data_IF_058937221555
#
_entry.id   IF_058937221555
#
_cell.length_a   1.000
_cell.length_b   1.000
_cell.length_c   1.000
_cell.angle_alpha   90.00
_cell.angle_beta   90.00
_cell.angle_gamma   90.00
#
_symmetry.space_group_name_H-M   'P 1'
#
loop_
_entity.id
_entity.type
_entity.pdbx_description
1 polymer ?
#
# COMPACT_ATOMS: atom_id res chain seq x y z
N UNK A 1 -6.26 4.62 0.49
CA UNK A 1 -6.91 4.10 1.56
C UNK A 1 -7.96 4.04 2.41
N UNK A 2 -8.96 3.41 2.54
CA UNK A 2 -10.22 3.65 2.92
C UNK A 2 -9.75 4.36 4.70
N UNK A 3 -10.10 5.13 4.86
CA UNK A 3 -10.10 5.40 6.43
C UNK A 3 -11.38 5.24 7.16
N UNK A 4 -11.47 3.84 7.98
CA UNK A 4 -12.38 3.56 8.90
C UNK A 4 -12.38 3.31 10.17
N UNK A 5 -13.35 3.21 11.03
CA UNK A 5 -13.28 2.95 12.53
C UNK A 5 -13.14 1.31 13.10
N UNK A 6 -12.11 0.84 13.21
CA UNK A 6 -12.53 -0.45 13.49
C UNK A 6 -12.80 -1.12 14.50
N UNK A 7 -13.45 0.18 15.66
CA UNK A 7 -14.49 -0.62 16.87
C UNK A 7 -16.26 -0.54 16.03
N UNK A 8 -16.21 0.04 14.67
CA UNK A 8 -17.68 -0.46 14.69
C UNK A 8 -17.69 -1.67 13.66
N UNK A 9 -18.28 -2.50 14.86
CA UNK A 9 -17.92 -3.97 14.29
C UNK A 9 -19.25 -3.94 13.19
N UNK A 10 -20.85 -3.79 13.92
CA UNK A 10 -21.66 -4.06 12.57
C UNK A 10 -21.92 -2.54 11.83
N UNK A 11 -21.46 -1.66 11.76
CA UNK A 11 -21.33 -0.68 10.77
C UNK A 11 -20.33 -1.28 9.34
N UNK A 12 -19.55 -2.34 10.02
CA UNK A 12 -18.86 -2.65 8.84
C UNK A 12 -19.32 -3.70 8.43
N UNK A 13 -19.78 -4.65 9.06
CA UNK A 13 -20.52 -5.84 8.30
C UNK A 13 -21.73 -5.52 7.00
N UNK A 14 -22.58 -4.14 7.65
CA UNK A 14 -23.70 -3.62 6.62
C UNK A 14 -23.17 -2.64 5.38
N UNK A 15 -21.82 -2.23 5.55
CA UNK A 15 -21.51 -1.56 5.03
C UNK A 15 -21.04 -2.06 3.38
N UNK A 16 -21.70 -1.77 2.78
CA UNK A 16 -21.73 -2.05 1.08
C UNK A 16 -21.21 -0.96 0.43
N UNK A 17 -19.40 -1.00 0.06
CA UNK A 17 -18.51 -0.50 -0.70
C UNK A 17 -18.62 -0.58 -2.23
N UNK A 18 -17.95 0.55 -3.01
CA UNK A 18 -17.90 0.37 -3.98
C UNK A 18 -17.49 -0.45 -4.83
N UNK A 19 -16.07 -0.61 -4.09
CA UNK A 19 -15.16 -2.46 -4.57
C UNK A 19 -15.71 -3.54 -3.87
N UNK A 20 -16.65 -3.84 -3.39
CA UNK A 20 -16.74 -5.27 -2.60
C UNK A 20 -17.03 -6.06 -3.64
N UNK A 21 -16.46 -6.89 -2.84
CA UNK A 21 -15.61 -8.22 -2.99
C UNK A 21 -16.59 -9.16 -3.28
N UNK A 22 -18.23 -9.08 -3.08
CA UNK A 22 -19.56 -9.54 -3.20
C UNK A 22 -19.92 -9.36 -4.45
N UNK A 23 -19.96 -7.68 -4.96
CA UNK A 23 -20.40 -7.38 -5.91
C UNK A 23 -19.60 -8.16 -7.58
N UNK A 24 -18.39 -7.98 -7.26
CA UNK A 24 -17.46 -8.45 -8.22
C UNK A 24 -17.79 -10.03 -8.31
N UNK A 25 -17.76 -10.67 -7.31
CA UNK A 25 -17.78 -11.97 -7.37
C UNK A 25 -19.62 -12.68 -7.91
N UNK A 26 -20.44 -11.88 -7.71
CA UNK A 26 -21.99 -11.62 -8.14
C UNK A 26 -21.97 -13.06 -9.33
N UNK A 27 -21.68 -12.64 -10.20
CA UNK A 27 -22.18 -13.39 -11.53
C UNK A 27 -21.12 -14.71 -11.56
N UNK A 28 -19.97 -14.97 -10.68
CA UNK A 28 -19.82 -16.21 -10.36
C UNK A 28 -20.75 -17.16 -10.07
N UNK A 29 -21.00 -16.46 -8.53
CA UNK A 29 -21.37 -16.90 -7.05
C UNK A 29 -23.04 -17.33 -7.90
N UNK A 30 -24.11 -16.88 -9.16
CA UNK A 30 -25.10 -16.89 -9.46
C UNK A 30 -24.68 -18.62 -10.41
N UNK A 31 -23.57 -18.18 -10.97
CA UNK A 31 -22.84 -19.42 -12.02
C UNK A 31 -22.59 -20.42 -11.26
N UNK A 32 -22.27 -20.87 -10.15
CA UNK A 32 -21.69 -21.37 -9.08
C UNK A 32 -23.08 -22.27 -8.58
N UNK A 33 -23.96 -21.17 -8.39
CA UNK A 33 -25.34 -22.05 -7.79
C UNK A 33 -25.99 -22.54 -8.73
N UNK A 34 -26.00 -22.03 -9.65
CA UNK A 34 -27.12 -22.60 -11.01
C UNK A 34 -26.45 -23.93 -11.50
N UNK A 35 -24.86 -23.93 -12.08
CA UNK A 35 -24.38 -25.71 -11.91
C UNK A 35 -24.51 -25.76 -10.58
N UNK A 36 -24.49 -25.60 -9.18
CA UNK A 36 -24.91 -26.67 -8.20
C UNK A 36 -26.17 -27.10 -8.10
N UNK A 37 -27.26 -26.38 -8.73
CA UNK A 37 -28.30 -26.52 -8.17
C UNK A 37 -29.14 -27.65 -9.74
N UNK A 38 -28.40 -28.42 -10.92
CA UNK A 38 -28.08 -28.83 -12.14
C UNK A 38 -28.10 -29.85 -11.38
N UNK A 39 -26.83 -30.08 -11.12
CA UNK A 39 -26.23 -31.30 -10.33
C UNK A 39 -26.96 -32.45 -9.70
N UNK A 40 -27.24 -30.71 -8.38
CA UNK A 40 -28.32 -31.70 -7.11
C UNK A 40 -29.64 -32.09 -7.68
N UNK A 41 -29.92 -31.12 -8.91
CA UNK A 41 -31.53 -32.19 -9.34
C UNK A 41 -31.32 -33.82 -10.12
N UNK A 42 -29.69 -33.88 -10.51
CA UNK A 42 -29.55 -34.73 -11.46
C UNK A 42 -29.05 -35.78 -10.39
N UNK A 43 -28.86 -35.58 -9.26
CA UNK A 43 -28.13 -36.64 -7.98
C UNK A 43 -29.68 -37.02 -7.36
N UNK A 44 -30.95 -36.32 -7.40
CA UNK A 44 -31.79 -36.35 -6.50
C UNK A 44 -33.24 -37.20 -6.94
N UNK A 45 -33.38 -36.56 -8.72
CA UNK A 45 -34.35 -36.51 -9.21
C UNK A 45 -33.90 -37.97 -10.39
N UNK A 46 -32.86 -37.70 -11.12
CA UNK A 46 -32.77 -38.38 -12.13
C UNK A 46 -31.53 -39.82 -12.01
N UNK A 47 -31.01 -39.85 -10.63
CA UNK A 47 -29.74 -41.22 -10.81
C UNK A 47 -30.56 -42.04 -9.54
N UNK A 48 -30.25 -43.33 -9.82
CA UNK A 48 -30.08 -44.22 -8.15
C UNK A 48 -29.04 -43.75 -7.57
N UNK A 49 -29.62 -44.57 -6.26
CA UNK A 49 -29.18 -44.25 -5.04
C UNK A 49 -27.77 -44.66 -4.65
N UNK A 50 -27.54 -45.49 -5.69
CA UNK A 50 -25.92 -46.08 -5.88
C UNK A 50 -24.90 -45.83 -5.99
N UNK A 51 -25.47 -44.22 -6.33
CA UNK A 51 -23.55 -43.27 -6.58
C UNK A 51 -23.69 -42.49 -5.45
N UNK A 52 -22.63 -43.15 -4.55
CA UNK A 52 -22.43 -42.35 -3.12
C UNK A 52 -20.51 -41.90 -3.71
N UNK A 53 -20.48 -39.97 -3.74
CA UNK A 53 -19.45 -39.48 -3.94
C UNK A 53 -19.19 -39.83 -2.56
N UNK A 54 -17.00 -39.53 -2.13
CA UNK A 54 -16.84 -39.41 -1.03
C UNK A 54 -16.35 -37.74 -0.64
N UNK A 55 -17.01 -37.90 0.72
CA UNK A 55 -16.71 -36.16 1.20
C UNK A 55 -14.85 -36.24 1.25
N UNK A 56 -14.63 -37.14 1.63
CA UNK A 56 -13.12 -37.74 2.41
C UNK A 56 -11.68 -36.71 1.81
N UNK A 57 -12.03 -36.91 0.01
CA UNK A 57 -11.27 -36.17 -0.59
C UNK A 57 -11.26 -34.67 -0.46
N UNK A 58 -12.63 -33.93 -0.26
CA UNK A 58 -12.49 -32.66 -0.42
C UNK A 58 -12.52 -31.97 0.64
N UNK A 59 -12.52 -32.92 2.15
CA UNK A 59 -12.16 -32.68 3.06
C UNK A 59 -10.43 -32.45 3.42
N UNK A 60 -10.02 -32.62 2.69
CA UNK A 60 -8.34 -33.38 2.71
C UNK A 60 -7.81 -31.88 1.84
N UNK A 61 -8.41 -31.93 0.52
CA UNK A 61 -8.01 -30.84 -0.42
C UNK A 61 -8.56 -29.56 0.26
N UNK A 62 -9.59 -29.62 1.00
CA UNK A 62 -10.25 -28.03 1.43
C UNK A 62 -9.09 -27.75 2.70
N UNK A 63 -8.45 -28.44 3.49
CA UNK A 63 -7.29 -28.48 4.17
C UNK A 63 -5.85 -27.91 3.51
N UNK A 64 -5.71 -27.85 2.45
CA UNK A 64 -4.41 -28.55 1.80
C UNK A 64 -4.73 -26.78 1.12
N UNK A 65 -6.37 -26.70 0.45
CA UNK A 65 -6.09 -25.29 -0.47
C UNK A 65 -6.28 -24.15 1.08
N UNK A 66 -7.30 -24.40 1.99
CA UNK A 66 -6.81 -23.37 3.28
C UNK A 66 -5.27 -23.15 2.80
N UNK A 67 -4.27 -23.68 3.63
CA UNK A 67 -3.25 -23.63 3.89
C UNK A 67 -2.76 -22.65 2.86
N UNK A 68 -3.01 -23.43 1.74
CA UNK A 68 -2.11 -22.11 0.22
C UNK A 68 -2.56 -21.14 0.32
N UNK A 69 -4.02 -20.73 0.86
CA UNK A 69 -4.53 -19.25 0.93
C UNK A 69 -3.96 -18.75 2.32
N UNK A 70 -3.66 -19.19 2.81
CA UNK A 70 -3.28 -18.25 4.53
C UNK A 70 -1.58 -18.15 4.00
N UNK A 71 -0.85 -19.14 3.24
CA UNK A 71 0.64 -18.63 2.55
C UNK A 71 0.50 -17.35 1.52
N UNK A 72 -0.61 -17.61 0.83
CA UNK A 72 -0.70 -16.56 -0.28
C UNK A 72 -1.06 -15.19 0.42
N UNK A 73 -2.16 -15.06 1.43
CA UNK A 73 -2.45 -13.87 2.00
C UNK A 73 -1.41 -13.34 2.70
N UNK A 74 -0.67 -14.51 3.36
CA UNK A 74 0.81 -13.53 4.11
C UNK A 74 1.87 -13.43 3.28
N UNK A 75 1.76 -13.81 2.06
CA UNK A 75 2.75 -13.22 0.84
C UNK A 75 2.35 -12.07 0.56
N UNK A 76 1.55 -11.93 0.00
CA UNK A 76 0.78 -10.66 -0.80
C UNK A 76 0.67 -9.40 0.97
N UNK A 77 0.76 -9.62 1.80
CA UNK A 77 1.00 -8.70 2.99
C UNK A 77 2.00 -8.13 3.37
N UNK A 78 2.85 -9.16 3.28
CA UNK A 78 3.97 -8.89 3.67
C UNK A 78 5.09 -8.17 2.08
N UNK A 79 4.50 -7.92 1.26
CA UNK A 79 4.76 -7.27 0.33
C UNK A 79 4.10 -5.55 0.43
N UNK A 80 2.68 -5.92 1.11
CA UNK A 80 1.98 -4.25 1.45
C UNK A 80 2.55 -3.42 2.14
N UNK A 81 3.08 -4.94 3.48
CA UNK A 81 3.58 -4.30 5.25
C UNK A 81 5.17 -3.88 4.32
N UNK A 82 5.91 -4.15 3.77
CA UNK A 82 7.29 -3.41 3.22
C UNK A 82 6.87 -2.12 2.41
N UNK A 83 5.83 -2.16 1.46
CA UNK A 83 6.25 -0.84 0.66
C UNK A 83 5.39 0.19 1.68
N UNK A 84 4.78 0.18 2.60
CA UNK A 84 4.05 0.87 3.84
C UNK A 84 5.66 1.26 4.92
N UNK A 85 6.04 0.58 5.03
CA UNK A 85 7.57 0.95 5.44
C UNK A 85 8.34 1.32 5.21
N UNK A 86 8.42 1.11 3.33
CA UNK A 86 9.43 2.17 2.68
C UNK A 86 9.01 3.30 2.38
N UNK A 87 7.58 3.66 2.31
CA UNK A 87 7.19 4.82 2.42
C UNK A 87 7.40 5.73 3.57
N UNK A 88 7.24 5.09 4.65
CA UNK A 88 7.24 5.09 6.16
C UNK A 88 9.08 5.84 6.66
N UNK A 89 9.80 4.91 5.66
CA UNK A 89 11.49 5.50 6.07
C UNK A 89 11.39 7.19 5.18
N UNK A 90 10.61 7.04 3.68
CA UNK A 90 10.74 8.18 3.16
C UNK A 90 10.71 9.47 3.89
N UNK A 91 9.45 9.79 4.58
CA UNK A 91 9.16 10.67 5.10
C UNK A 91 10.16 10.75 6.29
N UNK A 92 10.77 9.44 7.12
CA UNK A 92 11.52 9.96 8.29
C UNK A 92 12.33 11.08 7.17
N UNK A 93 13.21 9.83 6.52
CA UNK A 93 14.57 10.59 5.78
C UNK A 93 14.92 11.63 5.58
N UNK A 94 13.08 12.24 4.80
CA UNK A 94 13.24 13.61 4.28
C UNK A 94 13.25 14.95 5.32
N UNK A 95 12.27 14.23 6.35
CA UNK A 95 12.41 15.21 7.27
C UNK A 95 13.84 15.38 8.10
N UNK A 96 14.41 14.66 8.40
CA UNK A 96 15.73 14.41 8.99
C UNK A 96 17.04 15.08 8.06
N UNK A 97 16.85 15.63 6.87
CA UNK A 97 17.48 15.79 5.99
C UNK A 97 16.87 17.15 6.07
N UNK A 98 15.43 17.51 5.87
CA UNK A 98 15.31 18.85 6.06
C UNK A 98 15.73 19.79 7.56
N UNK A 99 15.71 18.95 8.69
CA UNK A 99 15.88 19.32 9.95
C UNK A 99 17.77 19.61 10.14
N UNK A 100 18.36 18.81 9.41
CA UNK A 100 19.68 19.08 9.41
C UNK A 100 20.36 20.16 8.68
N UNK A 101 19.88 20.62 6.99
CA UNK A 101 19.89 21.57 6.43
C UNK A 101 19.37 22.97 6.84
N UNK A 102 17.97 22.85 7.59
CA UNK A 102 17.60 23.90 8.48
C UNK A 102 18.73 24.42 9.38
N UNK A 103 19.17 23.34 10.25
CA UNK A 103 20.59 23.51 11.52
C UNK A 103 21.44 24.06 10.85
N UNK A 104 22.01 23.77 9.67
CA UNK A 104 23.75 23.81 8.93
C UNK A 104 23.34 25.14 8.35
N UNK A 105 22.31 25.27 8.06
CA UNK A 105 22.46 26.74 6.44
C UNK A 105 21.95 28.04 7.62
N UNK A 106 22.19 29.32 7.13
CA UNK A 106 21.66 30.15 7.42
C UNK A 106 19.91 30.12 7.22
N UNK A 107 19.16 30.75 7.93
CA UNK A 107 17.89 31.14 7.85
C UNK A 107 17.24 31.62 6.76
N UNK A 108 17.83 32.64 5.91
CA UNK A 108 18.15 33.15 5.15
C UNK A 108 18.45 32.90 3.62
N UNK A 109 19.18 31.23 4.38
CA UNK A 109 20.34 31.20 2.61
C UNK A 109 19.15 30.84 1.82
N UNK A 110 19.46 31.00 0.17
CA UNK A 110 18.99 30.89 -1.11
C UNK A 110 18.45 29.29 -1.36
N UNK A 111 19.23 28.63 -0.62
CA UNK A 111 19.11 27.08 -0.99
C UNK A 111 17.84 25.86 -0.49
N UNK A 112 17.97 26.82 0.77
CA UNK A 112 16.42 26.26 1.28
C UNK A 112 15.31 25.91 0.42
N UNK A 113 14.69 27.30 -0.20
CA UNK A 113 13.87 26.47 -1.08
C UNK A 113 14.49 25.71 -1.82
N UNK A 114 15.37 25.71 -2.62
CA UNK A 114 15.45 24.74 -3.62
C UNK A 114 15.69 22.83 -3.04
N UNK A 115 16.36 22.67 -1.73
CA UNK A 115 16.38 21.62 -1.14
C UNK A 115 14.87 21.35 -0.90
N UNK A 116 14.29 22.65 -0.06
CA UNK A 116 12.56 21.80 0.16
C UNK A 116 12.27 21.73 -1.05
N UNK A 117 11.93 22.45 -2.72
CA UNK A 117 11.65 21.67 -3.86
C UNK A 117 12.06 20.52 -3.86
N UNK A 118 13.42 20.21 -3.87
CA UNK A 118 13.75 18.66 -4.36
C UNK A 118 13.06 17.55 -3.60
N UNK A 119 12.79 18.14 -1.93
CA UNK A 119 12.83 16.67 -1.18
C UNK A 119 11.18 16.31 -1.22
N UNK A 120 10.09 17.43 -1.77
CA UNK A 120 8.96 17.56 -2.16
C UNK A 120 8.99 16.98 -3.57
N UNK A 121 9.38 17.45 -4.30
CA UNK A 121 9.24 16.71 -6.12
C UNK A 121 10.19 15.26 -5.91
N UNK A 122 11.09 15.02 -4.76
CA UNK A 122 11.41 13.24 -4.70
C UNK A 122 10.41 12.64 -4.53
N UNK A 123 9.46 12.75 -3.55
CA UNK A 123 8.54 12.24 -3.16
C UNK A 123 7.13 11.62 -4.06
N UNK A 124 7.21 12.95 -4.90
CA UNK A 124 5.94 13.06 -6.13
C UNK A 124 6.46 12.37 -7.17
N UNK A 125 7.63 12.25 -7.83
CA UNK A 125 8.65 11.61 -8.86
C UNK A 125 8.21 10.25 -8.35
N UNK A 126 8.69 9.91 -7.02
CA UNK A 126 9.02 8.20 -6.92
C UNK A 126 7.20 8.03 -6.50
N UNK A 127 6.58 8.55 -6.34
CA UNK A 127 4.99 8.06 -6.25
C UNK A 127 4.49 7.72 -7.66
N UNK A 128 4.72 8.88 -8.79
CA UNK A 128 3.98 8.78 -10.29
C UNK A 128 5.10 7.57 -11.05
N UNK A 129 6.41 7.03 -10.54
CA UNK A 129 7.37 6.02 -10.92
C UNK A 129 7.25 5.29 -11.00
N UNK A 130 6.42 4.81 -9.58
CA UNK A 130 5.76 3.32 -9.22
C UNK A 130 4.61 3.18 -9.72
N UNK A 131 3.63 3.89 -9.87
CA UNK A 131 2.64 4.17 -11.19
C UNK A 131 2.60 3.57 -12.53
N UNK A 132 3.56 4.89 -12.98
CA UNK A 132 3.83 4.70 -15.01
C UNK A 132 3.85 4.03 -15.53
N UNK A 133 4.94 2.35 -14.95
CA UNK A 133 4.98 1.22 -14.70
C UNK A 133 5.85 1.27 -15.66
N UNK A 134 7.67 1.21 -15.42
CA UNK A 134 9.00 0.51 -16.07
C UNK A 134 9.15 2.01 -17.14
N UNK A 135 10.46 2.57 -16.35
CA UNK A 135 11.12 3.63 -17.37
C UNK A 135 11.29 2.85 -18.34
N UNK A 136 11.02 3.81 -19.87
CA UNK A 136 10.77 3.84 -21.09
C UNK A 136 12.73 3.89 -21.35
N UNK A 137 12.91 2.55 -22.51
CA UNK A 137 14.15 2.27 -22.94
C UNK A 137 15.00 3.28 -23.29
N UNK A 138 15.51 4.10 -22.68
CA UNK A 138 16.34 4.73 -23.13
C UNK A 138 15.75 6.63 -22.30
N UNK A 139 14.66 6.29 -21.45
CA UNK A 139 14.32 7.29 -20.62
C UNK A 139 14.98 7.69 -19.19
N UNK A 140 15.63 8.83 -18.92
CA UNK A 140 16.01 9.58 -17.12
C UNK A 140 15.39 8.55 -16.65
N UNK A 141 15.66 8.21 -15.23
CA UNK A 141 15.41 7.68 -14.51
C UNK A 141 14.69 8.36 -13.64
N UNK A 142 13.97 9.26 -13.07
CA UNK A 142 13.21 10.41 -12.79
C UNK A 142 13.37 10.66 -11.13
N UNK A 143 13.38 9.49 -10.29
CA UNK A 143 13.68 9.58 -9.00
C UNK A 143 15.13 9.94 -8.42
N UNK A 144 16.35 9.34 -9.56
CA UNK A 144 17.23 9.16 -9.51
C UNK A 144 18.05 10.66 -10.32
N UNK A 145 17.47 11.34 -10.84
CA UNK A 145 17.53 12.61 -11.22
C UNK A 145 17.33 13.71 -10.61
N UNK A 146 16.62 13.62 -9.85
CA UNK A 146 16.25 14.13 -8.50
C UNK A 146 17.02 14.46 -7.36
N UNK A 147 17.23 12.93 -7.21
CA UNK A 147 18.36 12.67 -5.68
C UNK A 147 19.80 13.38 -6.44
N UNK A 148 20.25 13.15 -7.87
CA UNK A 148 21.43 13.46 -8.02
C UNK A 148 21.41 15.18 -7.81
N UNK A 149 20.02 16.00 -8.08
CA UNK A 149 20.18 17.43 -8.36
C UNK A 149 20.64 17.84 -7.14
N UNK A 150 19.81 17.04 -5.79
CA UNK A 150 20.18 17.03 -4.11
C UNK A 150 21.62 16.82 -3.61
N UNK A 151 21.86 15.74 -4.64
CA UNK A 151 23.63 16.14 -4.40
C UNK A 151 24.70 17.09 -4.96
N UNK A 152 24.22 17.24 -5.95
CA UNK A 152 25.06 18.74 -6.51
C UNK A 152 24.35 19.77 -5.79
N UNK A 153 23.14 19.79 -5.41
CA UNK A 153 23.35 21.09 -4.11
C UNK A 153 24.22 21.15 -2.86
N UNK A 154 24.17 19.96 -2.31
CA UNK A 154 24.76 19.68 -1.37
C UNK A 154 26.42 19.71 -1.43
N UNK A 155 26.81 19.46 -2.73
CA UNK A 155 28.14 19.47 -2.98
C UNK A 155 29.13 20.88 -3.87
N UNK A 156 27.60 21.98 -3.94
CA UNK A 156 28.30 23.03 -4.12
C UNK A 156 27.92 23.76 -3.02
N UNK A 157 26.77 23.86 -2.24
CA UNK A 157 26.50 24.38 -0.59
C UNK A 157 28.92 24.10 -0.37
N UNK A 158 28.75 22.69 -0.25
CA UNK A 158 30.42 22.32 0.57
C UNK A 158 31.24 23.36 -0.57
N UNK A 159 31.36 23.80 -1.35
CA UNK A 159 32.38 23.99 -2.28
C UNK A 159 32.39 25.53 -2.02
N UNK A 160 31.30 26.05 -2.11
CA UNK A 160 31.15 27.72 -1.40
C UNK A 160 31.01 28.03 0.03
N UNK A 161 31.99 26.66 0.31
CA UNK A 161 32.19 27.24 2.08
C UNK A 161 31.02 27.34 2.84
N UNK A 162 29.72 27.23 2.30
CA UNK A 162 28.49 27.28 3.40
C UNK A 162 28.16 25.94 4.70
N UNK A 163 28.59 25.06 4.01
CA UNK A 163 28.76 23.67 4.55
C UNK A 163 30.18 23.10 5.47
N UNK A 164 30.09 22.73 6.22
CA UNK A 164 31.63 22.47 6.59
C UNK A 164 31.64 20.59 5.76
N UNK A 165 32.36 20.53 5.56
CA UNK A 165 32.87 18.58 5.62
C UNK A 165 32.05 17.74 6.11
N UNK A 166 32.43 17.81 7.34
CA UNK A 166 31.49 17.67 8.51
C UNK A 166 29.87 17.45 8.23
N UNK A 167 29.82 18.37 7.99
CA UNK A 167 28.09 18.74 8.09
C UNK A 167 27.75 17.74 6.56
N UNK A 168 28.42 17.87 6.06
CA UNK A 168 28.45 17.28 4.35
C UNK A 168 28.34 15.36 4.54
N UNK A 169 28.98 14.96 6.01
CA UNK A 169 29.13 13.83 6.04
C UNK A 169 28.12 13.28 6.59
N UNK A 170 27.63 14.67 7.58
CA UNK A 170 26.36 13.88 8.55
C UNK A 170 25.25 13.68 7.42
N UNK A 171 24.79 14.33 6.42
CA UNK A 171 23.65 14.15 5.41
C UNK A 171 24.21 13.12 4.28
N UNK A 172 25.08 12.65 4.30
CA UNK A 172 25.33 11.26 2.98
C UNK A 172 24.33 10.04 3.97
N UNK A 173 24.10 9.86 4.57
CA UNK A 173 23.12 9.25 5.01
C UNK A 173 21.45 9.02 4.67
N UNK A 174 21.10 10.37 4.85
CA UNK A 174 19.66 10.29 3.99
C UNK A 174 19.66 10.52 2.63
N UNK A 175 20.67 11.08 2.05
CA UNK A 175 20.85 11.63 1.09
C UNK A 175 20.90 10.11 -0.12
N UNK A 176 21.77 9.03 0.80
CA UNK A 176 21.82 7.61 0.01
C UNK A 176 20.49 6.52 0.39
N UNK A 177 20.18 7.18 1.21
CA UNK A 177 18.57 6.52 1.80
C UNK A 177 17.62 6.48 1.17
N UNK A 178 17.71 7.53 0.33
CA UNK A 178 16.79 8.14 -0.79
C UNK A 178 16.84 6.95 -1.72
N UNK A 179 17.80 6.88 -2.59
CA UNK A 179 17.91 5.66 -3.47
C UNK A 179 17.63 4.47 -2.75
N UNK A 180 18.61 4.14 -1.72
CA UNK A 180 17.77 2.54 -1.32
C UNK A 180 16.34 2.40 -1.35
N UNK A 181 15.47 3.43 -0.48
CA UNK A 181 13.92 3.48 -0.80
C UNK A 181 13.54 3.08 -1.73
N UNK A 182 13.87 3.80 -2.81
CA UNK A 182 13.77 3.94 -4.29
C UNK A 182 14.06 2.21 -4.85
N UNK A 183 14.94 2.41 -4.62
CA UNK A 183 15.51 0.94 -5.01
C UNK A 183 14.32 -0.53 -4.37
N UNK A 184 14.23 -0.57 -3.20
CA UNK A 184 13.43 -1.29 -2.85
C UNK A 184 12.07 -1.20 -3.16
N UNK A 185 11.23 0.01 -3.62
CA UNK A 185 10.00 -0.07 -3.66
C UNK A 185 9.70 -0.53 -5.52
N UNK A 186 10.75 -0.25 -6.48
CA UNK A 186 11.29 -0.95 -7.49
C UNK A 186 11.00 -2.18 -7.57
N UNK A 187 11.99 -2.96 -6.42
CA UNK A 187 12.37 -4.25 -6.42
C UNK A 187 10.53 -4.98 -5.94
N UNK A 188 9.95 -4.49 -5.18
CA UNK A 188 8.19 -4.83 -4.67
C UNK A 188 7.48 -4.94 -5.86
N UNK A 189 7.49 -3.68 -6.96
CA UNK A 189 6.40 -3.67 -8.07
C UNK A 189 7.74 -4.16 -9.05
N UNK A 190 8.57 -4.83 -9.47
CA UNK A 190 8.78 -5.55 -10.33
C UNK A 190 9.46 -6.96 -10.62
N UNK A 191 8.93 -7.49 -8.89
CA UNK A 191 9.59 -8.53 -8.65
C UNK A 191 8.38 -9.01 -7.77
N UNK A 192 7.07 -9.15 -8.89
CA UNK A 192 5.59 -10.16 -8.36
C UNK A 192 5.58 -11.62 -7.69
N UNK A 193 4.84 -12.03 -6.93
CA UNK A 193 4.93 -13.47 -6.85
C UNK A 193 4.64 -14.35 -8.45
N UNK A 194 5.51 -15.40 -7.95
CA UNK A 194 5.70 -15.97 -9.35
C UNK A 194 4.55 -16.39 -9.66
N UNK A 195 4.27 -16.02 -10.83
CA UNK A 195 2.86 -16.37 -11.76
C UNK A 195 2.89 -17.83 -11.70
N UNK A 196 3.48 -19.15 -11.75
CA UNK A 196 3.02 -20.49 -11.06
C UNK A 196 2.11 -20.36 -10.04
N UNK A 197 2.83 -19.67 -9.18
CA UNK A 197 1.73 -20.13 -7.85
C UNK A 197 0.54 -19.59 -7.78
N UNK A 198 0.43 -18.32 -8.03
CA UNK A 198 -1.01 -17.92 -8.53
C UNK A 198 -1.94 -18.23 -9.48
N UNK A 199 -1.37 -18.82 -10.26
CA UNK A 199 -1.88 -19.89 -11.81
C UNK A 199 -2.59 -21.27 -10.80
N UNK A 200 -1.78 -21.82 -10.00
CA UNK A 200 -1.61 -22.95 -9.33
C UNK A 200 -2.95 -22.63 -8.16
N UNK A 201 -2.82 -21.84 -7.76
CA UNK A 201 -4.09 -21.52 -6.41
C UNK A 201 -5.44 -21.73 -7.28
N UNK A 202 -5.53 -20.35 -8.60
CA UNK A 202 -6.83 -19.91 -8.88
C UNK A 202 -7.04 -21.38 -9.38
N UNK A 203 -6.47 -22.23 -10.45
CA UNK A 203 -6.72 -23.61 -10.57
C UNK A 203 -7.09 -24.40 -9.82
N UNK A 204 -6.89 -24.72 -8.44
CA UNK A 204 -7.29 -25.31 -7.42
C UNK A 204 -8.39 -24.99 -6.81
N UNK A 205 -8.51 -23.91 -6.99
CA UNK A 205 -10.14 -23.24 -6.24
C UNK A 205 -11.17 -23.49 -7.30
N UNK A 206 -10.78 -23.23 -8.44
CA UNK A 206 -11.37 -23.81 -9.48
C UNK A 206 -12.12 -25.26 -10.01
N UNK A 207 -11.13 -26.54 -9.47
CA UNK A 207 -11.24 -27.33 -9.24
C UNK A 207 -12.16 -27.60 -8.10
N UNK A 208 -11.82 -27.60 -7.14
CA UNK A 208 -12.52 -27.80 -5.62
C UNK A 208 -13.75 -27.54 -5.56
N UNK A 209 -14.20 -26.09 -6.31
CA UNK A 209 -15.44 -26.09 -6.31
C UNK A 209 -16.38 -26.59 -7.40
N UNK A 210 -16.35 -26.79 -8.31
CA UNK A 210 -16.85 -27.09 -9.97
C UNK A 210 -16.98 -28.93 -9.06
N UNK A 211 -15.99 -29.60 -8.17
CA UNK A 211 -15.97 -30.95 -7.79
C UNK A 211 -16.96 -31.01 -6.72
N UNK A 212 -16.98 -30.21 -6.34
CA UNK A 212 -18.05 -29.99 -4.95
C UNK A 212 -18.99 -30.63 -4.75
N UNK A 213 -19.83 -30.40 -5.96
CA UNK A 213 -21.57 -30.70 -6.12
C UNK A 213 -21.56 -31.85 -5.73
N UNK A 214 -20.68 -32.37 -6.88
CA UNK A 214 -20.64 -33.86 -6.82
C UNK A 214 -20.70 -35.08 -5.91
N UNK A 215 -20.15 -34.27 -4.83
CA UNK A 215 -19.89 -34.78 -3.38
C UNK A 215 -21.39 -34.54 -2.30
N UNK A 216 -21.02 -33.49 -2.68
CA UNK A 216 -22.43 -32.98 -1.45
C UNK A 216 -23.66 -33.03 -1.95
N UNK A 217 -24.05 -33.28 -3.19
CA UNK A 217 -25.70 -33.36 -3.81
C UNK A 217 -26.31 -34.77 -2.74
N UNK A 218 -25.34 -36.12 -2.69
CA UNK A 218 -26.22 -37.15 -2.12
C UNK A 218 -26.46 -36.77 -1.28
N UNK A 219 -25.64 -36.84 0.13
CA UNK A 219 -25.33 -36.36 1.52
C UNK A 219 -26.42 -35.13 1.81
N UNK A 220 -26.43 -33.56 1.06
CA UNK A 220 -26.85 -32.41 1.43
C UNK A 220 -28.20 -32.03 0.92
N UNK A 221 -28.38 -33.01 -0.49
CA UNK A 221 -29.47 -32.68 -1.51
C UNK A 221 -29.41 -31.22 -2.12
N UNK A 222 -30.31 -30.34 -2.15
CA UNK A 222 -30.52 -29.02 -2.53
C UNK A 222 -29.77 -27.98 -1.78
N UNK A 223 -29.40 -28.13 -0.22
CA UNK A 223 -28.44 -27.82 0.17
C UNK A 223 -27.21 -27.55 -0.21
N UNK A 224 -26.94 -28.16 -0.63
CA UNK A 224 -25.27 -28.46 -1.79
C UNK A 224 -25.43 -27.12 -2.81
N UNK A 225 -26.06 -26.70 -3.08
CA UNK A 225 -26.29 -25.10 -3.82
C UNK A 225 -26.27 -24.27 -2.53
N UNK A 226 -26.28 -23.75 -1.52
CA UNK A 226 -25.72 -22.60 -0.49
C UNK A 226 -24.56 -23.22 -0.24
N UNK A 227 -24.11 -24.19 0.38
CA UNK A 227 -22.68 -24.76 1.16
C UNK A 227 -21.37 -24.49 -0.42
N UNK A 228 -21.91 -24.92 -1.38
CA UNK A 228 -20.60 -24.63 -2.64
C UNK A 228 -20.77 -23.31 -2.67
N UNK A 229 -21.72 -22.43 -2.99
CA UNK A 229 -21.57 -20.57 -2.90
C UNK A 229 -20.80 -20.68 -2.16
N UNK A 230 -21.37 -20.99 -1.22
CA UNK A 230 -21.11 -19.57 -0.15
C UNK A 230 -19.36 -20.43 0.39
N UNK A 231 -18.72 -21.75 0.12
CA UNK A 231 -17.77 -21.68 0.50
C UNK A 231 -16.41 -21.49 -0.82
N UNK A 232 -16.94 -21.22 -2.15
CA UNK A 232 -17.02 -20.47 -3.32
C UNK A 232 -16.53 -18.73 -2.56
N UNK A 233 -17.73 -17.94 -2.47
CA UNK A 233 -17.88 -17.13 -2.18
C UNK A 233 -16.14 -16.76 -0.61
N UNK A 234 -16.33 -17.59 -0.09
CA UNK A 234 -14.80 -17.61 0.62
C UNK A 234 -13.65 -17.87 0.44
N UNK A 235 -13.70 -18.81 0.07
CA UNK A 235 -12.17 -18.70 -0.90
C UNK A 235 -11.71 -18.00 -1.92
N UNK A 236 -12.95 -17.60 -2.85
CA UNK A 236 -12.54 -16.25 -3.62
C UNK A 236 -12.14 -15.26 -3.66
N UNK A 237 -12.90 -14.79 -2.16
CA UNK A 237 -12.83 -13.43 -1.66
C UNK A 237 -11.41 -13.34 -0.91
N UNK A 238 -10.91 -14.81 -0.28
CA UNK A 238 -9.48 -14.73 0.43
C UNK A 238 -8.35 -14.24 -1.02
N UNK A 239 -8.48 -15.29 -1.57
CA UNK A 239 -7.96 -14.89 -3.26
C UNK A 239 -8.06 -13.81 -4.18
N UNK A 240 -8.95 -13.00 -3.90
CA UNK A 240 -9.22 -11.49 -4.56
C UNK A 240 -8.50 -10.63 -3.56
N UNK A 241 -8.56 -10.89 -2.41
CA UNK A 241 -8.02 -9.84 -1.39
C UNK A 241 -6.32 -10.08 -1.56
N UNK A 242 -6.18 -10.86 -0.96
CA UNK A 242 -4.48 -11.43 -1.37
C UNK A 242 -4.16 -10.67 -2.72
N UNK A 243 -4.50 -10.93 -4.23
CA UNK A 243 -4.71 -9.81 -4.93
C UNK A 243 -4.35 -8.98 -5.19
N UNK A 244 -5.58 -7.90 -4.24
CA UNK A 244 -5.51 -6.57 -4.44
C UNK A 244 -4.55 -6.15 -3.45
N UNK A 245 -4.08 -6.89 -2.58
CA UNK A 245 -2.87 -5.69 -1.40
C UNK A 245 -1.53 -6.42 -2.23
N UNK A 246 -1.63 -7.27 -2.94
CA UNK A 246 -0.14 -7.95 -3.85
C UNK A 246 0.62 -6.73 -4.29
N UNK A 247 -0.05 -5.48 -5.08
CA UNK A 247 0.11 -4.56 -5.46
C UNK A 247 0.24 -3.07 -4.63
N UNK A 248 1.01 -3.07 -3.99
CA UNK A 248 0.60 -1.78 -2.71
C UNK A 248 0.76 -0.48 -3.46
N UNK A 249 1.32 -0.17 -5.01
CA UNK A 249 1.81 1.40 -5.59
C UNK A 249 0.81 1.49 -6.67
N UNK A 250 -0.63 0.70 -6.40
CA UNK A 250 -1.42 0.96 -7.76
C UNK A 250 -2.29 1.45 -7.53
N UNK A 251 -3.75 1.78 -8.25
CA UNK A 251 -4.68 2.70 -7.87
C UNK A 251 -6.16 2.19 -7.13
N UNK A 252 -5.68 0.98 -6.51
CA UNK A 252 -6.93 0.28 -6.10
C UNK A 252 -7.25 0.92 -4.86
N UNK A 253 -8.29 0.46 -4.30
CA UNK A 253 -8.60 1.51 -2.80
C UNK A 253 -8.29 0.98 -1.26
N UNK A 254 -7.30 -0.20 -1.27
CA UNK A 254 -6.76 -0.82 -0.69
C UNK A 254 -5.18 -0.28 -0.53
N UNK A 255 -4.75 0.09 -1.86
CA UNK A 255 -3.25 0.27 -2.20
C UNK A 255 -2.58 1.63 -0.94
N UNK A 256 -1.44 1.69 -0.75
CA UNK A 256 -0.72 2.84 -0.12
C UNK A 256 -1.17 4.26 -0.73
N UNK A 257 -1.71 4.98 0.75
CA UNK A 257 -1.86 6.53 -0.43
C UNK A 257 -0.34 7.39 -0.32
N UNK A 258 0.43 6.73 -1.26
CA UNK A 258 1.35 7.51 -1.43
C UNK A 258 1.29 8.85 -1.86
N UNK A 259 0.56 9.66 -2.65
CA UNK A 259 0.31 10.61 -2.48
C UNK A 259 0.19 11.36 -1.72
N UNK A 260 -0.97 11.17 -0.93
CA UNK A 260 -1.08 11.68 0.57
C UNK A 260 0.27 11.60 1.49
N UNK A 261 1.04 10.49 1.35
CA UNK A 261 2.52 10.63 1.86
C UNK A 261 3.30 11.77 1.57
N UNK A 262 3.03 11.81 -0.05
CA UNK A 262 3.95 12.67 -0.97
C UNK A 262 3.50 14.18 -0.27
N UNK A 263 2.66 14.41 -0.33
CA UNK A 263 1.72 16.18 0.37
C UNK A 263 2.37 15.99 1.47
N UNK A 264 2.48 15.26 2.38
CA UNK A 264 2.62 15.35 3.84
C UNK A 264 4.03 15.53 3.71
N UNK A 265 4.92 14.90 2.86
CA UNK A 265 5.94 15.41 3.00
C UNK A 265 6.15 17.00 2.38
N UNK A 266 6.11 17.20 1.30
CA UNK A 266 6.00 18.58 0.99
C UNK A 266 5.32 19.79 1.86
N UNK A 267 4.66 19.37 3.20
CA UNK A 267 3.96 20.12 4.10
C UNK A 267 5.37 20.00 4.92
N UNK A 268 5.50 19.24 5.59
CA UNK A 268 6.62 18.56 6.74
C UNK A 268 8.01 19.62 6.12
N UNK A 269 8.63 19.28 5.12
CA UNK A 269 9.65 19.86 4.72
C UNK A 269 9.24 21.42 4.87
N UNK A 270 8.39 21.81 4.32
CA UNK A 270 8.23 23.18 3.77
C UNK A 270 7.95 23.79 5.43
N UNK A 271 7.44 23.73 5.99
CA UNK A 271 7.24 24.06 7.55
C UNK A 271 8.77 24.22 8.21
N UNK A 272 9.77 23.29 7.64
CA UNK A 272 11.05 23.05 8.29
C UNK A 272 11.56 23.92 8.01
N UNK A 273 11.91 24.01 6.55
CA UNK A 273 12.90 24.66 5.95
C UNK A 273 12.07 26.69 5.79
N UNK A 274 11.01 26.81 5.31
CA UNK A 274 11.01 27.86 4.45
C UNK A 274 10.07 28.52 5.81
N UNK A 275 9.63 28.22 6.78
CA UNK A 275 9.00 28.84 7.85
C UNK A 275 9.90 29.54 8.99
N UNK A 276 9.70 30.81 9.35
CA UNK A 276 11.11 31.70 9.96
C UNK A 276 10.20 31.23 11.52
N UNK A 277 10.86 30.74 12.18
CA UNK A 277 10.54 30.49 13.61
C UNK A 277 10.74 31.74 14.45
N UNK A 278 9.20 31.61 15.20
CA UNK A 278 9.31 33.21 15.84
C UNK A 278 10.19 33.62 16.84
N UNK A 279 10.96 34.48 16.63
CA UNK A 279 12.27 34.86 17.49
C UNK A 279 11.50 35.42 19.06
N UNK A 280 12.06 34.96 19.94
CA UNK A 280 11.53 34.75 21.36
C UNK A 280 11.46 35.94 22.12
N UNK A 281 12.10 37.07 21.12
CA UNK A 281 11.65 38.41 21.65
C UNK A 281 10.53 39.26 20.87
N UNK A 282 10.03 39.09 20.12
CA UNK A 282 9.02 40.31 19.12
C UNK A 282 7.92 40.39 19.78
N UNK A 283 7.49 39.71 21.08
CA UNK A 283 6.35 39.64 22.08
C UNK A 283 6.71 40.47 23.17
N UNK A 284 7.69 40.63 23.92
CA UNK A 284 8.45 40.64 25.17
C UNK A 284 8.64 42.63 24.80
N UNK A 285 8.58 43.18 23.56
CA UNK A 285 8.71 44.68 23.44
C UNK A 285 7.28 45.07 23.13
N UNK A 286 6.66 44.60 22.69
CA UNK A 286 5.20 45.09 22.35
C UNK A 286 4.26 44.84 24.03
N UNK A 287 4.52 44.33 24.87
CA UNK A 287 3.76 44.08 25.85
C UNK A 287 4.59 44.88 27.53
N UNK A 288 5.78 44.98 27.24
CA UNK A 288 6.44 46.40 27.74
C UNK A 288 5.91 47.66 27.23
N UNK A 289 5.53 48.16 25.76
CA UNK A 289 5.01 49.10 25.44
C UNK A 289 3.55 49.50 25.87
N UNK A 290 2.75 48.65 25.73
CA UNK A 290 1.82 48.28 26.33
C UNK A 290 1.43 48.65 27.12
N UNK A 291 2.17 47.92 28.61
CA UNK A 291 2.37 48.38 29.87
C UNK A 291 2.70 49.69 30.37
N UNK A 292 3.42 50.28 29.47
CA UNK A 292 3.68 51.70 29.88
C UNK A 292 2.66 53.02 29.68
N UNK A 293 1.87 52.45 28.48
CA UNK A 293 0.56 52.97 28.08
C UNK A 293 -0.54 53.03 28.75
N UNK A 294 -0.33 51.88 29.36
CA UNK A 294 -2.03 51.49 30.52
C UNK A 294 -1.19 52.17 31.53
N UNK A 295 -0.50 52.49 32.37
CA UNK A 295 -0.15 53.15 33.53
C UNK A 295 0.10 54.32 33.31
N UNK A 296 -0.13 55.27 32.03
CA UNK A 296 0.03 56.63 31.86
C UNK A 296 -1.55 57.24 31.43
N UNK A 297 -2.53 56.67 31.84
CA UNK A 297 -4.09 56.81 31.52
C UNK A 297 -4.75 56.72 33.32
#
# INVERSE_FOLDING_TARGET
MINYNPKSWWGLIFKFHKSDTFRRLLPAMVSVASFSAAVAFIDHDLLPDELKGTNLVHSLLGFVISLLLVFRTNTAYERWWEGRRQWGALVNTTRSLALKCNAFLRPDHSSRPIIAKHLAAYAAVLHEHLRDGSPQPGGTHRPNFIAASLWREIDRLHREGHLAAVHSLNLNHELTSLTEICGACERIKKTPIPYSYSLFIKKFIFVYIVTMPFCFAHEFGYWTVLFTTFVFFVLASLELIAEEIEDPFGDAANDLPTEDLATMIAANVGDILLKKWPSAGADASNDSVRRSRASAR
#
